data_IF_919408278424
#
_entry.id   IF_919408278424
#
_cell.length_a   1.000
_cell.length_b   1.000
_cell.length_c   1.000
_cell.angle_alpha   90.00
_cell.angle_beta   90.00
_cell.angle_gamma   90.00
#
_symmetry.space_group_name_H-M   'P 1'
#
loop_
_entity.id
_entity.type
_entity.pdbx_description
1 polymer ?
#
# COMPACT_ATOMS: atom_id res chain seq x y z
N UNK A 1 -17.95 -45.88 -23.54
CA UNK A 1 -19.32 -45.09 -23.30
C UNK A 1 -19.79 -45.21 -22.24
N UNK A 2 -19.80 -45.09 -21.25
CA UNK A 2 -20.76 -45.54 -20.13
C UNK A 2 -20.26 -45.98 -18.54
N UNK A 3 -19.25 -44.71 -18.17
CA UNK A 3 -18.12 -44.96 -17.19
C UNK A 3 -18.30 -43.54 -16.88
N UNK A 4 -18.11 -42.49 -17.67
CA UNK A 4 -18.13 -41.12 -17.37
C UNK A 4 -19.12 -40.69 -17.27
N UNK A 5 -20.37 -40.91 -17.93
CA UNK A 5 -21.74 -40.54 -17.71
C UNK A 5 -22.54 -41.15 -16.60
N UNK A 6 -21.82 -41.98 -15.93
CA UNK A 6 -22.56 -42.36 -14.44
C UNK A 6 -21.98 -41.60 -13.65
N UNK A 7 -20.46 -41.28 -13.52
CA UNK A 7 -20.32 -40.34 -12.73
C UNK A 7 -21.01 -38.86 -12.71
N UNK A 8 -21.06 -38.29 -13.52
CA UNK A 8 -22.11 -37.02 -13.79
C UNK A 8 -23.02 -36.45 -13.17
N UNK A 9 -24.05 -37.77 -13.23
CA UNK A 9 -25.37 -37.71 -12.69
C UNK A 9 -25.92 -38.25 -11.25
N UNK A 10 -24.98 -38.38 -10.00
CA UNK A 10 -25.80 -38.32 -8.92
C UNK A 10 -25.37 -37.79 -7.96
N UNK A 11 -24.65 -36.26 -7.84
CA UNK A 11 -24.19 -35.07 -7.07
C UNK A 11 -24.75 -34.34 -7.98
N UNK A 12 -25.98 -33.16 -7.48
CA UNK A 12 -25.77 -32.17 -8.33
C UNK A 12 -24.77 -31.41 -8.66
N UNK A 13 -24.67 -30.57 -10.00
CA UNK A 13 -24.11 -30.12 -10.52
C UNK A 13 -23.18 -29.10 -9.90
N UNK A 14 -23.18 -28.92 -8.78
CA UNK A 14 -22.47 -27.82 -7.20
C UNK A 14 -20.94 -28.48 -7.68
N UNK A 15 -20.58 -26.72 -8.12
CA UNK A 15 -19.25 -26.29 -8.11
C UNK A 15 -18.47 -27.15 -6.75
N UNK A 16 -17.58 -27.28 -6.41
CA UNK A 16 -16.58 -27.60 -5.06
C UNK A 16 -15.98 -26.17 -5.16
N UNK A 17 -16.38 -26.09 -3.63
CA UNK A 17 -16.30 -24.77 -3.25
C UNK A 17 -14.87 -24.47 -2.68
N UNK A 18 -14.17 -25.42 -2.63
CA UNK A 18 -12.56 -25.70 -2.11
C UNK A 18 -11.70 -25.14 -3.20
N UNK A 19 -12.38 -26.08 -4.69
CA UNK A 19 -11.87 -25.83 -5.74
C UNK A 19 -11.89 -23.91 -6.39
N UNK A 20 -13.32 -23.50 -6.11
CA UNK A 20 -13.78 -21.89 -6.05
C UNK A 20 -12.35 -21.14 -5.50
N UNK A 21 -12.23 -21.46 -4.47
CA UNK A 21 -11.74 -20.14 -3.57
C UNK A 21 -9.82 -19.92 -4.28
N UNK A 22 -9.24 -21.55 -4.70
CA UNK A 22 -7.72 -21.66 -5.62
C UNK A 22 -8.18 -21.25 -6.87
N UNK A 23 -8.97 -21.70 -7.72
CA UNK A 23 -9.45 -20.67 -8.87
C UNK A 23 -9.88 -19.36 -8.79
N UNK A 24 -10.20 -18.39 -7.88
CA UNK A 24 -10.12 -17.30 -7.59
C UNK A 24 -8.91 -16.37 -7.44
N UNK A 25 -7.55 -16.98 -6.78
CA UNK A 25 -6.79 -17.23 -6.70
C UNK A 25 -5.43 -16.60 -7.67
N UNK A 26 -5.46 -18.13 -8.48
CA UNK A 26 -5.04 -18.41 -9.63
C UNK A 26 -5.08 -17.10 -10.46
N UNK A 27 -6.90 -16.91 -10.61
CA UNK A 27 -7.09 -15.90 -11.66
C UNK A 27 -7.40 -14.55 -11.26
N UNK A 28 -7.27 -13.85 -9.94
CA UNK A 28 -6.86 -13.14 -9.28
C UNK A 28 -5.61 -12.15 -9.98
N UNK A 29 -4.80 -12.30 -10.56
CA UNK A 29 -3.37 -11.96 -10.81
C UNK A 29 -3.96 -11.72 -12.51
N UNK A 30 -4.68 -11.86 -12.94
CA UNK A 30 -5.22 -11.81 -14.53
C UNK A 30 -6.19 -10.54 -14.22
N UNK A 31 -7.14 -10.84 -13.25
CA UNK A 31 -7.85 -9.78 -13.00
C UNK A 31 -7.58 -8.41 -12.73
N UNK A 32 -6.37 -8.14 -11.72
CA UNK A 32 -6.01 -7.11 -11.50
C UNK A 32 -4.75 -6.73 -12.52
N UNK A 33 -4.29 -6.90 -13.04
CA UNK A 33 -3.98 -7.09 -14.24
C UNK A 33 -4.86 -5.92 -15.64
N UNK A 34 -5.95 -6.61 -15.90
CA UNK A 34 -6.81 -6.30 -16.94
C UNK A 34 -7.45 -4.60 -16.35
N UNK A 35 -7.86 -4.73 -14.87
CA UNK A 35 -8.44 -3.66 -14.10
C UNK A 35 -6.95 -2.54 -14.39
N UNK A 36 -5.52 -3.29 -13.69
CA UNK A 36 -4.77 -1.80 -13.94
C UNK A 36 -4.60 -1.28 -15.46
N UNK A 37 -4.65 -2.29 -16.58
CA UNK A 37 -4.91 -1.81 -18.18
C UNK A 37 -6.01 -0.83 -18.39
N UNK A 38 -7.09 -0.71 -17.86
CA UNK A 38 -8.24 0.44 -18.04
C UNK A 38 -7.88 1.12 -17.37
N UNK A 39 -7.19 1.47 -16.02
CA UNK A 39 -6.25 2.53 -15.16
C UNK A 39 -5.69 3.30 -16.40
N UNK A 40 -4.90 2.69 -16.56
CA UNK A 40 -3.45 2.84 -17.24
C UNK A 40 -3.79 3.96 -18.49
N UNK A 41 -4.64 3.31 -19.34
CA UNK A 41 -4.99 3.58 -20.87
C UNK A 41 -6.00 4.89 -20.51
N UNK A 42 -6.29 5.44 -19.14
CA UNK A 42 -7.75 6.21 -19.07
C UNK A 42 -8.55 5.51 -19.47
N UNK A 43 -9.76 4.10 -19.74
CA UNK A 43 -10.91 4.13 -20.34
C UNK A 43 -11.85 4.77 -19.40
N UNK A 44 -11.97 4.03 -17.70
CA UNK A 44 -12.59 4.70 -16.97
C UNK A 44 -13.15 6.39 -16.73
N UNK A 45 -11.62 7.18 -17.52
CA UNK A 45 -11.89 8.88 -16.97
C UNK A 45 -12.81 9.00 -18.59
N UNK A 46 -12.29 8.16 -19.93
CA UNK A 46 -12.90 8.20 -21.04
C UNK A 46 -14.55 8.39 -20.98
N UNK A 47 -14.89 7.08 -20.76
CA UNK A 47 -16.02 6.67 -20.29
C UNK A 47 -17.00 7.93 -18.96
N UNK A 48 -16.50 8.64 -18.47
CA UNK A 48 -16.81 9.30 -17.63
C UNK A 48 -17.13 10.84 -18.22
N UNK A 49 -15.78 11.11 -18.66
CA UNK A 49 -15.87 12.47 -19.23
C UNK A 49 -17.13 12.66 -20.74
N UNK A 50 -17.22 11.19 -21.47
CA UNK A 50 -18.01 11.91 -22.54
C UNK A 50 -19.71 11.76 -21.70
N UNK A 51 -19.87 11.83 -20.35
CA UNK A 51 -21.28 11.97 -20.22
C UNK A 51 -21.92 10.77 -20.77
N UNK A 52 -21.69 9.73 -21.59
CA UNK A 52 -23.08 9.15 -22.25
C UNK A 52 -22.15 7.55 -22.12
N UNK A 53 -23.28 6.44 -22.30
CA UNK A 53 -22.67 5.27 -22.19
C UNK A 53 -21.73 4.99 -23.69
N UNK A 54 -20.79 4.27 -23.92
CA UNK A 54 -19.88 4.60 -25.08
C UNK A 54 -20.65 2.78 -25.64
N UNK A 55 -20.30 2.73 -26.91
CA UNK A 55 -20.13 1.54 -27.77
C UNK A 55 -18.59 1.13 -27.58
N UNK A 56 -18.74 -0.19 -27.87
CA UNK A 56 -16.94 -0.84 -28.30
C UNK A 56 -16.69 -0.49 -29.38
N UNK A 57 -17.18 0.15 -30.33
CA UNK A 57 -17.16 0.64 -31.32
C UNK A 57 -16.09 2.07 -31.40
N UNK A 58 -17.12 2.83 -30.68
CA UNK A 58 -16.92 4.14 -30.30
C UNK A 58 -15.59 3.81 -29.24
N UNK A 59 -15.14 3.68 -28.03
CA UNK A 59 -14.30 3.18 -27.42
C UNK A 59 -12.87 2.43 -28.38
N UNK A 60 -13.24 1.82 -29.24
CA UNK A 60 -12.01 0.92 -30.37
C UNK A 60 -11.51 2.30 -31.25
N UNK A 61 -12.26 2.60 -32.00
CA UNK A 61 -11.95 4.66 -32.47
C UNK A 61 -11.38 5.11 -31.97
N UNK A 62 -11.35 5.49 -30.75
CA UNK A 62 -11.09 6.28 -29.87
C UNK A 62 -9.58 5.91 -29.74
N UNK A 63 -9.42 5.15 -29.13
CA UNK A 63 -8.00 4.34 -28.71
C UNK A 63 -7.49 3.20 -29.72
N UNK A 64 -7.73 3.57 -30.85
CA UNK A 64 -7.28 3.00 -32.14
C UNK A 64 -7.06 1.69 -31.82
N UNK A 65 -7.97 0.66 -31.11
CA UNK A 65 -7.91 -0.62 -31.01
C UNK A 65 -9.08 -1.13 -32.02
N UNK A 66 -8.39 -2.75 -32.09
CA UNK A 66 -9.80 -3.66 -32.60
C UNK A 66 -10.80 -3.59 -32.17
N UNK A 67 -12.01 -3.48 -32.67
CA UNK A 67 -13.45 -3.74 -32.31
C UNK A 67 -13.89 -4.70 -31.35
N UNK A 68 -13.32 -6.21 -31.79
CA UNK A 68 -14.10 -6.99 -31.46
C UNK A 68 -13.16 -7.37 -30.47
N UNK A 69 -11.67 -7.00 -30.18
CA UNK A 69 -10.42 -7.81 -28.59
C UNK A 69 -11.45 -6.16 -27.61
N UNK A 70 -11.53 -4.84 -28.26
CA UNK A 70 -12.03 -4.00 -27.54
C UNK A 70 -13.35 -4.32 -26.45
N UNK A 71 -14.30 -5.07 -27.41
CA UNK A 71 -15.47 -5.93 -26.75
C UNK A 71 -15.60 -6.79 -26.18
N UNK A 72 -14.31 -7.71 -25.98
CA UNK A 72 -14.16 -8.73 -25.13
C UNK A 72 -13.30 -7.98 -24.08
N UNK A 73 -12.69 -7.01 -24.16
CA UNK A 73 -11.97 -6.44 -22.83
C UNK A 73 -13.25 -6.03 -22.06
N UNK A 74 -13.88 -4.91 -23.02
CA UNK A 74 -14.90 -4.16 -21.95
C UNK A 74 -16.10 -5.50 -21.12
N UNK A 75 -16.38 -6.49 -21.98
CA UNK A 75 -17.41 -7.24 -21.19
C UNK A 75 -16.13 -8.30 -20.14
N UNK A 76 -15.08 -7.83 -20.23
CA UNK A 76 -14.22 -8.87 -19.00
C UNK A 76 -14.61 -7.83 -17.25
N UNK A 77 -14.60 -6.06 -18.06
CA UNK A 77 -14.80 -5.35 -17.04
C UNK A 77 -15.87 -5.53 -16.03
N UNK A 78 -17.38 -5.56 -17.40
CA UNK A 78 -18.06 -5.90 -16.74
C UNK A 78 -18.35 -7.00 -15.93
N UNK A 79 -17.85 -8.35 -16.61
CA UNK A 79 -18.01 -9.50 -15.40
C UNK A 79 -16.84 -9.58 -13.96
N UNK A 80 -16.28 -8.36 -14.27
CA UNK A 80 -15.75 -7.62 -12.66
C UNK A 80 -16.52 -6.49 -11.91
N UNK A 81 -17.48 -6.67 -12.40
CA UNK A 81 -18.25 -5.16 -11.80
C UNK A 81 -17.81 -3.81 -11.93
N UNK A 82 -16.62 -3.73 -12.66
CA UNK A 82 -16.12 -2.38 -13.06
C UNK A 82 -17.28 -1.60 -14.37
N UNK A 83 -17.80 -2.29 -14.81
CA UNK A 83 -18.76 -1.60 -16.07
C UNK A 83 -19.94 -2.17 -15.98
N UNK A 84 -20.73 -1.13 -16.51
CA UNK A 84 -22.49 -1.57 -16.80
C UNK A 84 -22.71 -1.83 -17.89
N UNK A 85 -23.24 -2.81 -18.42
CA UNK A 85 -23.80 -2.90 -20.09
C UNK A 85 -25.25 -3.31 -20.39
N UNK A 86 -25.33 -2.39 -21.32
CA UNK A 86 -26.61 -2.16 -21.87
C UNK A 86 -27.11 -1.66 -22.89
N UNK A 87 -28.45 -1.95 -23.26
CA UNK A 87 -29.02 -1.60 -24.88
C UNK A 87 -29.30 -0.56 -24.92
N UNK A 88 -29.04 1.15 -25.64
CA UNK A 88 -29.13 2.53 -25.64
C UNK A 88 -29.44 2.71 -26.78
N UNK A 89 -30.76 2.84 -27.42
CA UNK A 89 -31.36 3.21 -28.27
C UNK A 89 -31.01 1.94 -29.50
N UNK A 90 -31.16 0.88 -29.63
CA UNK A 90 -30.73 0.28 -30.41
C UNK A 90 -29.29 -0.59 -30.61
N UNK A 91 -28.20 -0.01 -29.88
CA UNK A 91 -26.73 -0.32 -29.53
C UNK A 91 -26.02 -0.80 -28.53
N UNK A 92 -25.77 -1.64 -28.18
CA UNK A 92 -24.77 -2.55 -26.84
C UNK A 92 -23.71 -1.13 -26.24
N UNK A 93 -23.92 -0.66 -24.79
CA UNK A 93 -23.22 0.03 -24.51
C UNK A 93 -22.72 0.08 -23.13
N UNK A 94 -21.75 0.93 -23.03
CA UNK A 94 -21.14 0.80 -21.65
C UNK A 94 -20.79 1.85 -20.73
N UNK A 95 -20.98 1.64 -19.28
CA UNK A 95 -20.59 3.05 -18.91
C UNK A 95 -20.26 1.94 -17.57
N UNK A 96 -19.40 3.79 -16.55
CA UNK A 96 -18.69 2.81 -15.40
C UNK A 96 -19.89 2.59 -14.45
N UNK A 97 -19.98 1.70 -13.64
CA UNK A 97 -20.46 1.38 -12.30
C UNK A 97 -20.39 2.65 -11.68
N UNK A 98 -21.68 2.99 -10.49
CA UNK A 98 -20.94 4.09 -9.61
C UNK A 98 -20.41 3.48 -8.51
N UNK A 99 -19.68 2.63 -8.10
CA UNK A 99 -18.43 2.54 -7.72
C UNK A 99 -16.61 2.55 -8.47
N UNK A 100 -17.20 2.63 -10.11
CA UNK A 100 -16.06 2.91 -10.90
C UNK A 100 -16.08 4.33 -10.60
N UNK A 101 -17.30 4.45 -11.15
CA UNK A 101 -17.39 6.51 -11.23
C UNK A 101 -16.28 6.96 -9.41
N UNK A 102 -17.04 6.48 -8.59
CA UNK A 102 -16.63 6.82 -7.17
C UNK A 102 -15.24 6.49 -6.84
N UNK A 103 -14.29 5.85 -7.30
CA UNK A 103 -13.51 5.46 -6.72
C UNK A 103 -12.19 4.80 -7.71
N UNK A 104 -12.63 4.66 -9.33
CA UNK A 104 -11.43 4.82 -10.05
C UNK A 104 -11.48 5.63 -11.55
N UNK A 105 -11.97 7.01 -11.39
CA UNK A 105 -11.89 8.06 -12.38
C UNK A 105 -10.83 9.45 -11.83
N UNK A 106 -10.02 9.63 -12.71
CA UNK A 106 -8.76 10.84 -11.81
C UNK A 106 -9.52 11.45 -12.02
N UNK A 107 -10.40 12.52 -12.86
CA UNK A 107 -11.50 13.49 -12.59
C UNK A 107 -11.69 13.94 -10.97
N UNK A 108 -12.16 12.84 -10.24
CA UNK A 108 -12.36 12.90 -8.89
C UNK A 108 -11.37 12.86 -8.23
N UNK A 109 -10.11 12.76 -8.69
CA UNK A 109 -8.49 12.30 -7.79
C UNK A 109 -9.35 11.42 -6.64
N UNK A 110 -9.22 10.28 -6.95
CA UNK A 110 -9.52 8.92 -6.25
C UNK A 110 -8.19 8.07 -5.77
N UNK A 111 -7.98 8.38 -4.11
CA UNK A 111 -6.72 7.96 -3.62
C UNK A 111 -6.64 5.94 -3.71
N UNK A 112 -7.66 5.38 -4.23
CA UNK A 112 -7.54 4.45 -4.61
C UNK A 112 -6.94 3.86 -6.02
N UNK A 113 -7.05 4.93 -6.96
CA UNK A 113 -5.85 4.48 -7.88
C UNK A 113 -4.72 4.49 -7.75
N UNK A 114 -4.42 5.04 -7.05
CA UNK A 114 -2.65 4.65 -6.35
C UNK A 114 -2.68 3.96 -5.40
N UNK A 115 -3.58 3.43 -4.80
CA UNK A 115 -3.45 2.31 -4.23
C UNK A 115 -3.18 1.08 -5.01
N UNK A 116 -4.19 1.19 -6.08
CA UNK A 116 -4.05 -0.10 -6.95
C UNK A 116 -2.54 -0.16 -7.69
N UNK A 117 -2.07 1.20 -8.05
CA UNK A 117 -0.66 1.62 -8.89
C UNK A 117 0.31 0.97 -7.58
N UNK A 118 0.09 1.55 -6.59
CA UNK A 118 1.35 1.13 -5.38
C UNK A 118 1.23 -0.42 -5.42
N UNK A 119 -0.10 -1.58 -5.47
CA UNK A 119 -0.05 -2.60 -5.51
C UNK A 119 0.81 -3.38 -6.81
N UNK A 120 0.33 -2.57 -7.79
CA UNK A 120 0.92 -3.53 -8.96
C UNK A 120 2.09 -2.79 -9.07
N UNK A 121 2.62 -1.88 -9.03
CA UNK A 121 4.18 -1.31 -9.19
C UNK A 121 4.99 -1.60 -8.05
N UNK A 122 4.83 -1.98 -6.81
CA UNK A 122 5.97 -1.63 -5.46
C UNK A 122 5.61 -3.20 -4.92
N UNK A 123 4.40 -3.43 -4.33
CA UNK A 123 3.67 -4.94 -3.49
C UNK A 123 3.99 -5.74 -4.79
N UNK A 124 3.54 -5.83 -5.56
CA UNK A 124 4.18 -7.42 -6.29
C UNK A 124 5.60 -7.79 -6.81
N UNK A 125 6.12 -7.00 -7.18
CA UNK A 125 7.58 -6.91 -7.80
C UNK A 125 8.21 -7.21 -6.26
N UNK A 126 7.81 -7.12 -4.87
CA UNK A 126 8.87 -6.97 -3.76
C UNK A 126 8.74 -8.58 -3.16
N UNK A 127 7.41 -9.54 -3.53
CA UNK A 127 7.14 -10.31 -3.45
C UNK A 127 8.09 -11.82 -4.10
N UNK A 128 8.71 -11.00 -5.02
CA UNK A 128 10.48 -11.51 -5.82
C UNK A 128 11.18 -12.16 -4.59
N UNK A 129 10.96 -11.18 -3.63
CA UNK A 129 12.15 -11.49 -2.35
C UNK A 129 11.34 -12.53 -1.21
N UNK A 130 10.79 -12.89 -1.68
CA UNK A 130 9.24 -13.57 -0.72
C UNK A 130 10.72 -14.89 0.38
N UNK A 131 11.31 -15.47 -0.92
CA UNK A 131 12.20 -16.60 -0.73
C UNK A 131 13.03 -16.11 0.25
N UNK A 132 14.01 -14.82 0.43
CA UNK A 132 15.29 -14.20 1.00
C UNK A 132 14.58 -14.32 2.14
N UNK A 133 13.25 -13.50 2.39
CA UNK A 133 13.01 -12.79 3.67
C UNK A 133 12.63 -14.07 4.53
N UNK A 134 12.25 -15.02 3.91
CA UNK A 134 11.51 -16.23 4.22
C UNK A 134 12.83 -17.12 5.38
N UNK A 135 13.80 -17.16 4.56
CA UNK A 135 14.99 -17.81 4.55
C UNK A 135 15.82 -16.98 5.97
N UNK A 136 15.89 -15.61 5.58
CA UNK A 136 16.65 -14.85 6.79
C UNK A 136 16.28 -14.07 8.42
N UNK A 137 14.55 -13.92 7.74
CA UNK A 137 13.44 -13.51 8.76
C UNK A 137 13.71 -11.80 8.80
N UNK A 138 14.40 -11.35 7.56
CA UNK A 138 14.74 -9.99 7.41
C UNK A 138 14.20 -9.52 6.42
N UNK A 139 13.60 -8.09 6.06
CA UNK A 139 12.62 -7.27 5.53
C UNK A 139 13.68 -6.91 4.59
N UNK A 140 13.54 -6.75 3.26
CA UNK A 140 14.17 -6.42 2.15
C UNK A 140 14.39 -5.14 1.87
N UNK A 141 13.85 -4.52 2.04
CA UNK A 141 13.13 -2.57 2.36
C UNK A 141 13.06 -2.47 3.50
N UNK A 142 13.87 -1.55 4.28
CA UNK A 142 13.23 -0.67 5.33
C UNK A 142 12.77 0.42 4.77
N UNK A 143 11.47 0.80 4.80
CA UNK A 143 10.77 1.92 4.67
C UNK A 143 11.31 3.21 5.53
N UNK A 144 11.98 2.98 6.37
CA UNK A 144 12.33 3.95 7.37
C UNK A 144 13.60 4.81 6.60
N UNK A 145 14.18 3.73 6.14
CA UNK A 145 15.56 4.13 5.22
C UNK A 145 15.09 4.87 3.91
N UNK A 146 14.22 4.56 3.33
CA UNK A 146 13.49 5.17 2.00
C UNK A 146 13.12 6.36 2.35
N UNK A 147 12.30 6.67 3.65
CA UNK A 147 11.48 8.01 3.73
C UNK A 147 12.89 9.10 4.56
N UNK A 148 13.90 8.92 4.75
CA UNK A 148 15.26 9.36 4.44
C UNK A 148 16.17 9.47 3.15
N UNK A 149 15.64 9.35 1.69
CA UNK A 149 16.33 9.76 0.91
C UNK A 149 16.66 8.55 0.18
N UNK A 150 17.19 7.71 0.66
CA UNK A 150 18.08 6.85 0.10
C UNK A 150 17.58 5.61 -0.53
N UNK A 151 17.31 5.43 -1.78
CA UNK A 151 17.13 4.68 -2.59
C UNK A 151 18.11 3.92 -2.63
N UNK A 152 18.21 2.35 -2.07
CA UNK A 152 19.54 1.67 -2.60
C UNK A 152 19.55 0.85 -4.19
N UNK A 153 20.45 0.74 -5.15
CA UNK A 153 20.56 0.04 -6.28
C UNK A 153 19.68 -1.36 -6.52
N UNK A 154 19.05 -1.13 -7.78
CA UNK A 154 18.37 -2.38 -7.64
C UNK A 154 19.63 -3.40 -8.92
N UNK A 155 20.33 -4.45 -8.06
CA UNK A 155 20.97 -5.17 -9.18
C UNK A 155 19.97 -6.94 -9.15
N UNK A 156 19.24 -7.17 -9.70
CA UNK A 156 18.87 -7.86 -10.03
C UNK A 156 19.76 -9.25 -9.55
N UNK A 157 19.51 -10.28 -8.91
CA UNK A 157 20.53 -11.65 -9.20
C UNK A 157 20.54 -11.99 -10.87
N UNK A 158 20.97 -12.56 -11.47
CA UNK A 158 21.05 -13.32 -12.65
C UNK A 158 20.03 -14.54 -12.37
N UNK A 159 19.41 -15.06 -12.99
CA UNK A 159 18.58 -16.10 -13.20
C UNK A 159 19.51 -17.17 -13.32
N UNK A 160 19.56 -17.79 -12.47
CA UNK A 160 20.32 -19.35 -13.10
C UNK A 160 19.62 -20.08 -13.99
N UNK A 161 19.85 -20.29 -14.71
CA UNK A 161 18.79 -21.57 -15.91
C UNK A 161 18.60 -22.28 -15.33
N UNK A 162 17.56 -23.02 -15.08
CA UNK A 162 17.21 -24.46 -14.72
C UNK A 162 17.05 -24.99 -15.70
N UNK A 163 18.34 -26.39 -15.77
CA UNK A 163 18.18 -27.22 -16.78
C UNK A 163 17.16 -28.33 -16.57
N UNK A 164 16.32 -28.53 -17.60
CA UNK A 164 15.33 -29.54 -17.45
C UNK A 164 15.72 -30.60 -17.85
N UNK A 165 16.59 -31.70 -17.42
CA UNK A 165 17.20 -33.21 -17.92
C UNK A 165 15.99 -33.83 -17.76
N UNK A 166 15.58 -34.25 -18.95
CA UNK A 166 14.68 -35.67 -19.29
C UNK A 166 15.27 -36.88 -19.38
N UNK A 167 14.58 -37.78 -18.36
CA UNK A 167 15.15 -38.80 -18.29
C UNK A 167 14.90 -39.75 -19.48
N UNK A 168 16.27 -40.43 -19.38
CA UNK A 168 15.79 -41.47 -20.48
C UNK A 168 16.73 -42.33 -19.60
N UNK A 169 16.32 -44.06 -19.70
CA UNK A 169 17.70 -44.79 -19.19
C UNK A 169 18.56 -45.19 -20.17
N UNK A 170 19.52 -45.51 -19.67
CA UNK A 170 20.24 -46.60 -20.01
C UNK A 170 21.67 -47.17 -19.15
N UNK A 171 22.18 -48.43 -18.69
CA UNK A 171 23.08 -48.88 -17.73
C UNK A 171 24.53 -48.58 -18.43
N UNK A 172 25.15 -48.77 -17.48
CA UNK A 172 26.91 -49.78 -17.78
C UNK A 172 28.09 -48.68 -17.73
N UNK A 173 28.77 -49.31 -16.77
CA UNK A 173 30.00 -49.23 -16.62
C UNK A 173 31.18 -47.99 -16.28
N UNK A 174 31.61 -48.19 -15.33
CA UNK A 174 33.23 -48.09 -14.62
C UNK A 174 34.36 -47.48 -15.28
N UNK A 175 34.81 -47.15 -14.41
CA UNK A 175 36.34 -46.40 -14.72
C UNK A 175 37.18 -45.45 -14.44
N UNK A 176 37.60 -45.02 -13.32
CA UNK A 176 39.10 -44.63 -12.68
C UNK A 176 39.80 -43.43 -13.97
N UNK A 177 40.12 -42.07 -13.11
CA UNK A 177 41.54 -41.88 -13.03
C UNK A 177 41.61 -40.32 -12.75
N UNK A 178 41.42 -40.08 -11.23
CA UNK A 178 43.19 -39.29 -11.41
C UNK A 178 43.71 -37.87 -11.38
N UNK A 179 43.89 -37.37 -11.03
CA UNK A 179 44.78 -36.07 -10.30
C UNK A 179 44.96 -34.73 -11.65
N UNK A 180 45.36 -33.59 -10.86
CA UNK A 180 45.85 -32.92 -9.97
C UNK A 180 46.16 -31.71 -9.40
N UNK A 181 46.40 -31.41 -8.64
CA UNK A 181 46.99 -30.55 -8.14
C UNK A 181 46.89 -28.30 -8.33
N UNK A 182 46.05 -27.70 -7.27
CA UNK A 182 47.40 -27.25 -6.76
C UNK A 182 46.02 -25.67 -5.65
N UNK A 183 46.89 -25.76 -4.58
CA UNK A 183 46.76 -25.06 -3.27
C UNK A 183 48.03 -24.44 -3.51
N UNK A 184 48.34 -23.14 -2.77
CA UNK A 184 48.14 -23.23 -1.37
C UNK A 184 47.09 -21.91 -0.99
N UNK A 185 47.04 -21.62 0.32
CA UNK A 185 47.27 -21.51 1.38
C UNK A 185 47.15 -20.02 2.25
N UNK A 186 46.61 -19.67 3.18
CA UNK A 186 46.38 -20.38 4.20
C UNK A 186 45.68 -18.97 4.93
N UNK A 187 45.40 -19.42 6.22
CA UNK A 187 44.55 -18.98 7.24
C UNK A 187 44.91 -16.97 7.87
N UNK A 188 44.12 -16.72 8.33
CA UNK A 188 43.11 -17.24 9.97
C UNK A 188 43.02 -15.82 10.72
N UNK A 189 41.73 -15.52 10.99
CA UNK A 189 41.48 -15.04 12.49
C UNK A 189 41.93 -13.94 12.87
N UNK A 190 40.81 -12.92 13.52
CA UNK A 190 40.81 -12.09 14.37
C UNK A 190 39.93 -11.61 14.46
N UNK A 191 38.91 -11.33 15.35
CA UNK A 191 37.99 -10.19 15.17
C UNK A 191 38.27 -8.48 15.80
N UNK A 192 38.05 -7.37 15.79
CA UNK A 192 38.11 -5.89 16.68
C UNK A 192 36.99 -5.22 16.24
N UNK A 193 36.11 -5.21 17.26
CA UNK A 193 35.28 -3.97 17.05
C UNK A 193 35.98 -2.50 17.15
N UNK A 194 35.77 -1.55 16.40
CA UNK A 194 35.59 0.07 17.45
C UNK A 194 34.47 1.01 16.50
N UNK A 195 33.70 1.67 17.84
CA UNK A 195 32.85 2.84 17.10
C UNK A 195 34.09 3.65 16.54
N UNK A 196 33.42 4.74 15.95
CA UNK A 196 34.15 5.81 15.73
C UNK A 196 33.94 6.66 14.24
N UNK A 197 33.18 7.62 14.37
CA UNK A 197 32.80 9.53 13.70
C UNK A 197 33.64 9.33 12.44
N UNK A 198 33.64 9.69 11.36
CA UNK A 198 33.93 10.79 10.27
C UNK A 198 33.07 10.86 9.19
N UNK A 199 32.76 12.19 9.01
CA UNK A 199 32.12 12.44 7.57
C UNK A 199 32.76 12.37 6.67
N UNK A 200 32.02 12.63 5.74
CA UNK A 200 31.94 12.91 4.37
C UNK A 200 31.16 13.99 3.25
N UNK A 201 31.67 15.19 3.29
CA UNK A 201 30.90 15.85 2.59
C UNK A 201 31.21 15.43 0.95
N UNK A 202 29.67 15.66 0.31
CA UNK A 202 29.71 15.76 -1.04
C UNK A 202 28.50 16.80 -1.51
N UNK A 203 29.47 17.90 -2.10
CA UNK A 203 28.62 19.23 -2.77
C UNK A 203 27.75 17.87 -3.99
N UNK A 204 26.69 18.88 -4.45
CA UNK A 204 26.01 18.60 -5.80
C UNK A 204 25.92 20.07 -6.08
N UNK A 205 26.28 20.63 -6.88
CA UNK A 205 26.29 21.90 -7.56
C UNK A 205 25.11 21.47 -8.47
N UNK A 206 24.47 22.46 -8.53
CA UNK A 206 23.46 22.85 -9.87
C UNK A 206 24.05 23.63 -10.85
N UNK A 207 24.04 23.51 -11.89
CA UNK A 207 24.11 24.47 -12.92
C UNK A 207 22.76 24.54 -13.45
N UNK A 208 22.82 25.70 -13.75
CA UNK A 208 21.37 26.23 -14.48
C UNK A 208 22.23 27.08 -15.51
N UNK A 209 21.50 26.26 -16.93
CA UNK A 209 21.81 26.01 -18.49
C UNK A 209 20.79 26.99 -19.10
N UNK A 210 21.10 28.41 -19.19
CA UNK A 210 20.49 29.61 -20.13
C UNK A 210 19.61 29.43 -21.39
N UNK A 211 18.50 30.57 -21.17
CA UNK A 211 17.88 30.65 -22.75
C UNK A 211 19.07 31.05 -23.90
N UNK A 212 18.20 30.19 -25.14
CA UNK A 212 18.35 30.85 -26.72
C UNK A 212 17.64 30.48 -27.48
N UNK A 213 16.92 32.02 -27.95
CA UNK A 213 15.87 31.62 -29.15
C UNK A 213 16.65 31.11 -30.48
N UNK A 214 15.63 30.46 -31.63
CA UNK A 214 15.39 30.76 -32.59
C UNK A 214 14.63 29.49 -33.41
N UNK A 215 13.42 29.63 -33.98
CA UNK A 215 12.85 28.41 -34.80
C UNK A 215 13.14 28.28 -35.76
N UNK A 216 12.36 26.99 -36.72
CA UNK A 216 12.04 26.58 -37.41
C UNK A 216 10.92 25.10 -37.32
N UNK A 217 9.45 24.72 -37.57
CA UNK A 217 8.94 23.94 -38.20
C UNK A 217 8.65 22.79 -36.99
N UNK A 218 7.85 22.09 -37.36
CA UNK A 218 6.95 21.24 -36.27
C UNK A 218 7.13 19.84 -36.97
N UNK A 219 7.97 18.69 -36.41
CA UNK A 219 7.77 17.66 -36.41
C UNK A 219 8.14 16.56 -35.67
N UNK A 220 7.58 15.44 -35.69
CA UNK A 220 7.58 14.10 -35.03
C UNK A 220 8.01 14.27 -33.61
N UNK A 221 6.94 13.53 -32.73
CA UNK A 221 7.42 12.37 -32.11
C UNK A 221 8.05 12.88 -30.74
N UNK A 222 7.58 13.18 -30.06
CA UNK A 222 7.97 13.06 -28.75
C UNK A 222 7.10 11.94 -27.85
N UNK A 223 8.11 11.18 -27.37
CA UNK A 223 8.14 10.15 -27.02
C UNK A 223 7.53 10.88 -25.51
N UNK A 224 6.10 11.18 -24.71
CA UNK A 224 6.07 11.65 -23.69
C UNK A 224 6.10 10.71 -22.63
N UNK A 225 7.47 10.52 -21.92
CA UNK A 225 7.94 9.89 -21.01
C UNK A 225 6.56 10.49 -19.82
N UNK A 226 5.71 9.84 -19.20
CA UNK A 226 4.56 9.87 -18.35
C UNK A 226 5.58 10.45 -17.60
N UNK A 227 5.14 11.74 -16.49
CA UNK A 227 6.37 12.05 -15.60
C UNK A 227 6.43 10.69 -14.51
N UNK A 228 7.21 10.23 -14.19
CA UNK A 228 7.04 8.84 -12.90
C UNK A 228 6.50 9.75 -11.80
N UNK A 229 5.25 9.40 -11.03
CA UNK A 229 5.11 9.89 -9.81
C UNK A 229 6.12 9.80 -8.86
N UNK A 230 6.30 11.00 -8.34
CA UNK A 230 7.51 10.60 -7.32
C UNK A 230 6.69 9.73 -6.20
N UNK A 231 7.89 8.82 -5.92
CA UNK A 231 7.73 7.77 -5.01
C UNK A 231 6.96 8.21 -3.77
N UNK A 232 7.20 9.48 -2.89
CA UNK A 232 6.95 9.63 -2.11
C UNK A 232 5.09 10.10 -1.86
N UNK A 233 4.67 10.94 -2.99
CA UNK A 233 3.23 11.05 -3.20
C UNK A 233 2.58 9.87 -3.70
N UNK A 234 3.27 8.87 -4.53
CA UNK A 234 2.68 7.59 -4.81
C UNK A 234 2.49 6.51 -3.22
N UNK A 235 3.24 7.04 -2.49
CA UNK A 235 2.90 6.01 -1.09
C UNK A 235 1.73 7.24 -0.11
N UNK A 236 1.70 8.31 -0.06
CA UNK A 236 1.07 9.54 0.55
C UNK A 236 -0.55 8.97 0.03
N UNK A 237 -0.77 9.21 -1.40
CA UNK A 237 -1.70 9.07 -1.90
C UNK A 237 -2.57 7.58 -2.23
N UNK A 238 -1.35 6.76 -1.94
CA UNK A 238 -1.78 4.62 -2.00
C UNK A 238 -2.30 4.85 -0.51
N UNK A 239 -1.90 5.25 0.79
CA UNK A 239 -2.30 5.23 2.29
C UNK A 239 -3.60 6.31 1.94
N UNK A 240 -3.92 6.81 1.34
CA UNK A 240 -5.63 7.95 1.44
C UNK A 240 -6.27 6.85 0.71
N UNK A 241 -5.61 6.01 -0.13
CA UNK A 241 -6.48 5.16 -0.91
C UNK A 241 -7.05 3.99 -0.12
N UNK A 242 -6.36 3.93 1.08
CA UNK A 242 -6.49 2.74 1.88
C UNK A 242 -7.59 3.30 3.04
N UNK A 243 -7.12 4.31 3.13
CA UNK A 243 -8.00 5.37 4.65
C UNK A 243 -9.44 6.05 4.17
N UNK A 244 -9.15 6.44 2.83
CA UNK A 244 -10.96 7.20 2.20
C UNK A 244 -11.85 6.66 2.85
N UNK A 245 -12.04 5.14 1.97
CA UNK A 245 -13.38 4.57 2.54
C UNK A 245 -13.50 4.19 4.29
N UNK A 246 -12.91 4.25 5.02
CA UNK A 246 -13.04 3.62 6.21
C UNK A 246 -13.10 5.33 7.13
N UNK A 247 -12.18 5.59 6.55
CA UNK A 247 -12.37 7.24 7.57
C UNK A 247 -13.88 8.18 7.84
N UNK A 248 -15.02 7.66 7.19
CA UNK A 248 -16.37 8.21 7.82
C UNK A 248 -17.10 7.02 8.83
N UNK A 249 -16.81 6.03 8.72
CA UNK A 249 -17.20 5.13 9.68
C UNK A 249 -15.71 5.25 11.08
N UNK A 250 -14.57 5.20 10.82
CA UNK A 250 -13.90 5.87 12.38
C UNK A 250 -14.28 6.72 12.84
N UNK A 251 -14.92 7.75 12.36
CA UNK A 251 -15.24 8.89 13.16
C UNK A 251 -16.60 8.54 13.92
N UNK A 252 -17.41 7.31 13.85
CA UNK A 252 -18.27 6.71 14.39
C UNK A 252 -18.02 5.85 15.51
N UNK A 253 -17.01 5.33 15.54
CA UNK A 253 -16.40 4.22 16.28
C UNK A 253 -16.98 4.75 17.73
N UNK A 254 -16.16 5.87 17.76
CA UNK A 254 -15.63 6.59 19.51
C UNK A 254 -16.30 8.00 18.94
N UNK A 255 -17.03 8.48 19.96
CA UNK A 255 -17.50 9.83 20.75
C UNK A 255 -16.28 10.12 21.26
N UNK A 256 -15.70 11.34 20.36
CA UNK A 256 -14.18 11.95 20.97
C UNK A 256 -14.60 13.96 20.81
N UNK A 257 -16.11 13.78 20.90
CA UNK A 257 -16.71 14.78 20.89
C UNK A 257 -16.39 15.66 22.57
N UNK A 258 -16.10 15.04 23.33
CA UNK A 258 -15.16 16.12 24.38
C UNK A 258 -13.71 16.29 24.60
N UNK A 259 -13.25 15.94 23.45
CA UNK A 259 -12.02 16.31 23.33
C UNK A 259 -11.74 17.90 22.53
N UNK A 260 -10.70 19.10 22.98
CA UNK A 260 -10.50 20.11 21.71
C UNK A 260 -9.22 20.39 21.12
N UNK A 261 -8.63 19.68 20.93
CA UNK A 261 -7.10 19.68 20.37
C UNK A 261 -6.75 18.15 20.38
N UNK A 262 -6.36 18.12 19.17
CA UNK A 262 -5.57 16.76 18.50
C UNK A 262 -4.63 16.91 18.09
N UNK A 263 -3.35 15.91 17.98
CA UNK A 263 -2.11 15.84 16.99
C UNK A 263 -2.71 14.10 17.11
N UNK A 264 -2.40 14.03 15.13
CA UNK A 264 -2.05 13.72 14.10
C UNK A 264 -0.67 12.75 14.24
N UNK A 265 -0.45 12.07 14.89
CA UNK A 265 1.05 11.73 14.90
C UNK A 265 1.60 10.62 13.44
N UNK A 266 2.78 11.30 12.95
CA UNK A 266 2.45 10.42 11.46
C UNK A 266 1.24 10.64 10.53
N UNK A 267 0.57 11.60 10.66
CA UNK A 267 -0.33 12.03 9.95
C UNK A 267 -0.25 11.51 8.60
N UNK A 268 0.85 11.93 7.65
CA UNK A 268 0.81 11.95 6.52
C UNK A 268 0.26 12.61 5.49
N UNK A 269 -0.80 12.78 4.82
CA UNK A 269 -1.31 13.59 3.73
C UNK A 269 -2.61 14.75 4.42
N UNK A 270 -2.91 14.13 5.76
CA UNK A 270 -4.10 14.64 6.88
C UNK A 270 -5.27 14.35 6.34
N UNK A 271 -5.44 13.45 6.11
CA UNK A 271 -6.66 12.91 5.91
C UNK A 271 -7.32 12.09 7.23
N UNK A 272 -6.74 11.54 8.33
CA UNK A 272 -7.76 11.89 9.66
C UNK A 272 -7.89 12.51 10.05
N UNK A 273 -7.01 14.03 10.25
CA UNK A 273 -7.06 15.03 10.78
C UNK A 273 -8.06 16.29 10.12
N UNK A 274 -8.51 16.02 8.73
CA UNK A 274 -9.37 16.38 7.88
C UNK A 274 -10.92 15.85 8.45
N UNK A 275 -10.78 14.21 8.34
CA UNK A 275 -12.30 13.98 8.58
C UNK A 275 -12.33 14.29 10.07
N UNK A 276 -11.95 13.93 10.84
CA UNK A 276 -11.65 14.17 12.46
C UNK A 276 -12.73 16.19 12.49
N UNK A 277 -12.11 17.07 12.07
CA UNK A 277 -11.74 18.40 11.60
C UNK A 277 -13.61 18.75 11.35
N UNK A 278 -13.94 17.89 10.48
CA UNK A 278 -15.55 18.02 9.34
C UNK A 278 -16.04 17.14 10.78
N UNK A 279 -16.61 16.50 11.37
CA UNK A 279 -17.32 15.40 12.31
C UNK A 279 -17.18 16.67 13.19
N UNK A 280 -16.31 17.22 13.76
CA UNK A 280 -15.97 18.11 15.63
C UNK A 280 -15.57 18.97 14.96
N UNK A 281 -16.40 19.93 14.74
CA UNK A 281 -15.80 21.32 14.19
C UNK A 281 -15.43 22.23 15.18
N UNK A 282 -15.49 22.02 16.92
CA UNK A 282 -14.88 22.25 17.74
C UNK A 282 -13.58 22.15 18.09
N UNK A 283 -13.08 21.18 17.60
CA UNK A 283 -11.80 20.39 17.24
C UNK A 283 -10.62 21.27 16.77
N UNK A 284 -9.55 21.33 17.49
CA UNK A 284 -8.66 21.81 16.84
C UNK A 284 -6.88 20.65 16.29
N UNK A 285 -6.66 20.70 14.84
CA UNK A 285 -6.32 19.58 14.93
C UNK A 285 -4.42 19.82 14.33
N UNK A 286 -3.56 19.07 14.90
CA UNK A 286 -2.61 19.32 14.18
C UNK A 286 -2.21 18.11 13.74
N UNK A 287 -1.95 18.23 12.45
CA UNK A 287 -1.02 17.20 11.82
C UNK A 287 0.77 17.10 11.56
N UNK A 288 1.15 16.47 12.71
CA UNK A 288 2.42 15.99 12.64
C UNK A 288 3.38 14.96 11.79
N UNK A 289 4.29 15.54 11.03
CA UNK A 289 5.02 14.15 10.66
C UNK A 289 6.17 14.95 9.71
N UNK A 290 7.25 14.49 9.15
CA UNK A 290 9.07 14.50 8.90
C UNK A 290 8.61 15.91 7.73
N UNK A 291 9.31 17.11 7.71
CA UNK A 291 9.24 18.07 6.96
C UNK A 291 8.96 17.61 5.73
N UNK A 292 9.88 16.63 5.12
CA UNK A 292 9.31 16.21 3.33
C UNK A 292 8.16 15.83 3.31
N UNK A 293 7.29 15.29 4.26
CA UNK A 293 5.50 14.58 4.11
C UNK A 293 5.23 15.76 4.28
N UNK A 294 5.71 16.62 5.24
CA UNK A 294 3.93 18.24 5.36
C UNK A 294 4.73 18.99 4.56
N UNK A 295 5.59 19.14 3.41
CA UNK A 295 5.85 19.54 2.50
C UNK A 295 4.93 19.05 0.98
N UNK A 296 5.09 17.97 1.46
CA UNK A 296 4.01 17.52 -0.31
C UNK A 296 2.79 17.11 0.12
N UNK A 297 2.05 17.26 1.62
CA UNK A 297 0.64 17.10 2.24
C UNK A 297 0.07 18.48 1.30
N UNK A 298 1.45 19.66 1.71
CA UNK A 298 0.83 20.82 1.33
C UNK A 298 0.52 21.02 0.13
N UNK A 299 1.88 20.31 -0.51
CA UNK A 299 1.40 20.29 -2.52
C UNK A 299 0.43 19.57 -3.17
N UNK A 300 0.29 18.86 -3.00
CA UNK A 300 -0.80 17.83 -3.05
C UNK A 300 -2.41 18.31 -2.41
N UNK A 301 -2.51 18.90 -1.30
CA UNK A 301 -3.34 19.57 -1.05
C UNK A 301 -3.69 20.84 -0.50
N UNK A 302 -3.45 21.68 -1.06
CA UNK A 302 -3.26 22.93 -0.97
C UNK A 302 -4.49 23.47 -0.28
N UNK A 303 -5.43 23.37 -0.23
CA UNK A 303 -6.68 23.95 0.00
C UNK A 303 -6.94 23.32 1.59
N UNK A 304 -6.83 23.97 2.44
CA UNK A 304 -6.91 23.76 3.97
C UNK A 304 -8.50 24.17 3.98
N UNK A 305 -9.52 23.22 3.62
CA UNK A 305 -10.80 23.87 3.40
C UNK A 305 -11.48 24.10 5.14
N UNK A 306 -10.71 23.81 5.93
CA UNK A 306 -11.01 24.32 7.83
C UNK A 306 -9.57 24.54 8.11
N UNK A 307 -9.76 25.95 8.29
CA UNK A 307 -8.80 26.05 9.02
C UNK A 307 -8.01 26.01 10.81
N UNK A 308 -9.20 24.42 10.71
CA UNK A 308 -8.61 23.97 11.79
C UNK A 308 -7.82 22.68 11.90
N UNK A 309 -6.91 22.14 10.39
CA UNK A 309 -6.19 21.77 10.31
C UNK A 309 -5.04 22.29 10.30
N UNK A 310 -3.77 22.39 11.26
CA UNK A 310 -2.78 22.76 11.44
C UNK A 310 -1.42 21.38 10.69
N UNK A 311 -0.50 21.94 10.08
CA UNK A 311 0.50 21.01 9.85
C UNK A 311 2.03 21.72 10.53
N UNK A 312 2.37 20.52 11.31
CA UNK A 312 3.72 20.91 11.99
C UNK A 312 4.64 19.91 11.55
N UNK A 313 5.85 20.38 11.13
CA UNK A 313 7.11 19.41 10.68
C UNK A 313 7.80 19.19 12.08
N UNK A 314 8.31 17.60 11.72
CA UNK A 314 9.11 16.96 12.74
C UNK A 314 9.31 15.77 12.84
N UNK A 315 10.55 15.39 13.56
CA UNK A 315 10.27 13.95 14.04
C UNK A 315 9.80 13.58 15.67
N UNK A 316 8.65 13.00 15.82
CA UNK A 316 8.18 12.48 17.13
C UNK A 316 9.02 12.03 17.99
N UNK A 317 10.30 11.00 17.23
CA UNK A 317 11.08 10.66 18.17
C UNK A 317 12.62 11.58 19.07
N UNK A 318 12.04 12.29 18.36
CA UNK A 318 13.38 13.18 18.86
C UNK A 318 12.69 14.22 18.85
N UNK A 319 11.68 15.45 18.63
CA UNK A 319 11.55 16.54 18.63
C UNK A 319 10.68 16.41 19.53
N UNK A 320 9.91 17.76 19.83
CA UNK A 320 8.88 18.17 20.92
C UNK A 320 7.42 17.84 19.92
N UNK A 321 6.72 17.01 20.16
CA UNK A 321 5.52 16.83 20.31
C UNK A 321 4.30 17.82 20.40
N UNK A 322 3.39 18.21 19.76
CA UNK A 322 3.13 19.28 20.23
C UNK A 322 1.83 19.17 21.63
N UNK A 323 1.52 19.87 22.57
CA UNK A 323 0.09 19.18 23.38
C UNK A 323 -0.70 19.04 22.73
N UNK A 324 -1.67 18.14 22.60
CA UNK A 324 -3.01 17.36 22.94
C UNK A 324 -3.74 16.95 24.15
N UNK A 325 -5.50 16.89 24.13
CA UNK A 325 -6.07 16.20 24.65
C UNK A 325 -6.63 14.58 24.35
N UNK A 326 -6.17 14.57 22.56
CA UNK A 326 -6.32 13.54 21.70
C UNK A 326 -4.68 13.16 21.44
N UNK A 327 -4.65 12.31 21.13
CA UNK A 327 -3.19 11.79 20.33
C UNK A 327 -4.09 10.94 19.29
N UNK A 328 -3.34 11.18 18.39
CA UNK A 328 -4.04 9.65 16.79
C UNK A 328 -2.60 9.31 16.51
N UNK A 329 -2.81 8.08 16.08
CA UNK A 329 -1.34 7.02 15.60
C UNK A 329 -2.02 6.24 14.15
N UNK A 330 -2.38 6.56 13.24
CA UNK A 330 -2.70 5.38 11.84
C UNK A 330 -1.81 5.58 11.25
N UNK A 331 -1.68 3.79 11.06
CA UNK A 331 -0.61 3.27 10.13
C UNK A 331 0.98 3.89 10.58
N UNK A 332 0.86 3.81 12.08
CA UNK A 332 2.72 4.00 12.15
C UNK A 332 3.03 2.77 13.35
N UNK A 333 2.31 2.15 14.47
CA UNK A 333 2.51 1.62 14.91
C UNK A 333 3.33 0.18 14.55
N UNK A 334 1.98 -0.34 13.40
CA UNK A 334 2.50 -1.86 12.47
C UNK A 334 3.90 -1.64 11.95
N UNK A 335 4.28 0.02 11.56
CA UNK A 335 5.90 0.01 10.62
C UNK A 335 6.73 -0.48 11.68
N UNK A 336 7.05 -0.60 13.13
CA UNK A 336 8.02 -0.41 14.14
C UNK A 336 8.45 -1.52 15.10
N UNK A 337 9.26 -1.64 15.74
CA UNK A 337 9.98 -2.22 16.33
C UNK A 337 9.56 -2.13 18.02
N UNK A 338 9.28 -3.22 18.51
CA UNK A 338 8.89 -3.16 19.89
C UNK A 338 9.71 -1.72 20.36
N UNK A 339 10.70 -1.77 20.34
CA UNK A 339 11.88 -0.21 21.42
C UNK A 339 11.31 0.31 21.02
N UNK A 340 10.61 1.32 19.53
CA UNK A 340 10.40 2.17 19.27
C UNK A 340 9.04 2.53 19.45
N UNK A 341 8.24 1.64 19.95
CA UNK A 341 6.77 1.31 20.06
C UNK A 341 6.38 1.89 21.56
N UNK A 342 7.69 1.25 22.21
CA UNK A 342 7.54 1.78 23.76
C UNK A 342 8.21 2.93 23.87
N UNK A 343 9.38 3.77 23.36
CA UNK A 343 9.31 5.31 23.53
C UNK A 343 8.28 5.99 22.92
N UNK A 344 7.90 6.05 22.06
CA UNK A 344 6.84 6.59 20.93
C UNK A 344 5.60 6.80 22.23
N UNK A 345 4.80 5.20 22.69
CA UNK A 345 3.70 5.54 23.73
C UNK A 345 3.97 5.91 24.70
N UNK A 346 5.32 6.10 25.58
CA UNK A 346 5.80 6.52 26.69
C UNK A 346 5.49 8.15 26.63
N UNK A 347 5.96 8.80 25.04
CA UNK A 347 5.96 9.88 24.93
C UNK A 347 4.04 10.58 24.84
N UNK A 348 4.05 9.90 24.22
CA UNK A 348 2.41 9.98 24.29
C UNK A 348 1.73 10.21 25.49
N UNK A 349 1.72 8.88 26.34
CA UNK A 349 1.19 9.19 27.71
C UNK A 349 1.56 9.90 28.29
N UNK A 350 2.95 10.96 28.63
CA UNK A 350 3.61 11.40 29.28
C UNK A 350 2.76 13.08 28.99
N UNK A 351 2.56 13.27 28.03
CA UNK A 351 2.74 14.86 27.32
C UNK A 351 0.83 14.65 27.72
N UNK A 352 -0.01 13.46 27.64
CA UNK A 352 -1.26 13.98 27.56
C UNK A 352 -1.79 13.81 29.02
N UNK A 353 -2.86 15.30 28.83
CA UNK A 353 -3.46 15.64 29.97
C UNK A 353 -3.71 14.03 30.89
N UNK A 354 -4.17 14.51 32.40
CA UNK A 354 -4.87 13.51 33.00
C UNK A 354 -6.80 13.12 32.16
N UNK A 355 -7.08 12.12 31.78
CA UNK A 355 -7.83 12.38 30.97
C UNK A 355 -8.16 12.02 29.82
N UNK A 356 -7.01 12.68 29.20
CA UNK A 356 -6.80 12.83 27.72
C UNK A 356 -6.60 11.20 27.26
N UNK A 357 -6.55 11.20 25.70
CA UNK A 357 -7.06 9.68 25.18
C UNK A 357 -5.99 9.81 24.05
N UNK A 358 -5.46 8.52 23.68
CA UNK A 358 -4.86 8.06 22.66
C UNK A 358 -6.10 7.02 21.81
N UNK A 359 -5.84 7.69 20.43
CA UNK A 359 -6.40 6.83 19.47
C UNK A 359 -5.84 6.18 18.05
N UNK A 360 -5.79 4.82 18.31
CA UNK A 360 -4.95 4.28 17.46
C UNK A 360 -5.82 3.53 16.53
N UNK A 361 -5.12 3.55 15.15
CA UNK A 361 -6.10 2.79 13.78
C UNK A 361 -5.34 2.18 13.25
N UNK A 362 -5.76 0.58 13.32
CA UNK A 362 -4.69 -0.06 12.67
C UNK A 362 -5.53 -1.87 12.49
N UNK A 363 -5.00 -2.49 11.34
CA UNK A 363 -5.66 -3.82 11.41
C UNK A 363 -5.28 -4.55 12.67
N UNK A 364 -6.02 -4.74 13.20
CA UNK A 364 -6.20 -5.98 14.35
C UNK A 364 -6.27 -7.41 13.78
N UNK A 365 -5.58 -8.20 14.09
CA UNK A 365 -5.25 -9.90 13.48
C UNK A 365 -6.29 -10.51 15.07
N UNK A 366 -6.48 -11.51 14.84
CA UNK A 366 -7.64 -12.57 15.60
C UNK A 366 -6.17 -12.97 16.32
N UNK A 367 -7.06 -13.37 17.67
CA UNK A 367 -5.80 -13.80 18.82
C UNK A 367 -4.99 -15.20 17.90
N UNK A 368 -5.26 -16.13 17.03
CA UNK A 368 -4.38 -17.00 16.44
C UNK A 368 -3.97 -16.79 15.29
N UNK A 369 -3.91 -15.37 14.94
CA UNK A 369 -3.07 -14.36 13.90
C UNK A 369 -3.39 -15.36 12.50
N UNK A 370 -4.55 -16.25 12.45
CA UNK A 370 -5.07 -16.24 11.31
C UNK A 370 -6.24 -15.69 10.36
N UNK A 371 -6.61 -14.59 11.34
CA UNK A 371 -7.50 -14.11 10.57
C UNK A 371 -7.24 -12.36 10.96
N UNK A 372 -8.28 -11.57 10.55
CA UNK A 372 -8.60 -11.57 8.82
C UNK A 372 -8.13 -11.61 8.07
N UNK A 373 -7.95 -12.42 6.71
CA UNK A 373 -7.42 -13.05 5.88
C UNK A 373 -5.98 -11.77 4.98
N UNK A 374 -6.83 -10.47 5.34
CA UNK A 374 -6.25 -9.05 4.94
C UNK A 374 -5.44 -8.98 5.25
N UNK A 375 -5.59 -8.47 6.84
CA UNK A 375 -4.50 -8.20 8.25
C UNK A 375 -3.64 -9.40 7.94
N UNK A 376 -3.78 -11.02 7.80
CA UNK A 376 -2.66 -11.57 8.26
C UNK A 376 -1.95 -11.31 6.48
N UNK A 377 -2.60 -11.35 5.57
CA UNK A 377 -1.67 -11.05 4.43
C UNK A 377 -0.93 -9.71 3.98
N UNK A 378 -1.41 -8.82 5.17
CA UNK A 378 -0.93 -7.38 5.47
C UNK A 378 1.04 -7.63 6.53
N UNK A 379 0.41 -8.68 7.48
CA UNK A 379 1.50 -8.70 8.61
C UNK A 379 2.61 -9.74 7.23
N UNK A 380 2.25 -10.38 6.00
CA UNK A 380 3.30 -10.90 6.06
C UNK A 380 3.87 -9.60 4.85
N UNK A 381 2.90 -8.96 4.32
CA UNK A 381 4.08 -7.62 3.57
C UNK A 381 4.73 -6.90 4.23
N UNK A 382 4.51 -6.47 5.84
CA UNK A 382 5.18 -5.92 6.88
C UNK A 382 6.25 -6.35 6.70
N UNK A 383 6.55 -8.15 6.98
CA UNK A 383 7.92 -8.62 6.89
C UNK A 383 8.93 -8.06 5.63
N UNK A 384 8.27 -8.15 4.49
CA UNK A 384 8.70 -7.99 3.21
C UNK A 384 9.54 -6.07 3.42
N UNK A 385 8.83 -5.06 4.03
CA UNK A 385 8.80 -3.81 3.76
C UNK A 385 9.16 -3.02 5.33
N UNK A 386 9.36 -3.72 6.49
CA UNK A 386 9.51 -3.11 7.51
C UNK A 386 9.98 -3.69 8.35
N UNK A 387 10.02 -3.21 9.73
CA UNK A 387 11.24 -3.99 10.73
C UNK A 387 9.44 -4.16 12.04
N UNK A 388 8.61 -4.04 11.75
CA UNK A 388 7.13 -3.90 12.58
C UNK A 388 6.87 -5.08 11.42
N UNK A 389 4.81 -5.42 12.37
CA UNK A 389 4.27 -6.24 12.02
C UNK A 389 2.87 -5.87 12.39
N UNK A 390 1.59 -6.88 11.99
CA UNK A 390 0.44 -6.64 12.85
C UNK A 390 0.55 -7.57 14.08
N UNK A 391 -0.55 -7.32 14.74
CA UNK A 391 -0.86 -7.46 15.98
C UNK A 391 -2.13 -7.45 16.54
N UNK A 392 -2.30 -8.32 17.46
CA UNK A 392 -3.94 -8.84 17.75
C UNK A 392 -4.31 -7.57 18.85
N UNK A 393 -5.64 -7.54 18.83
CA UNK A 393 -6.28 -6.95 20.03
C UNK A 393 -5.73 -6.91 21.47
N UNK A 394 -5.38 -8.33 21.54
CA UNK A 394 -5.09 -8.62 23.35
C UNK A 394 -3.64 -7.76 22.90
N UNK A 395 -2.92 -8.03 22.01
CA UNK A 395 -1.07 -7.09 22.01
C UNK A 395 -1.28 -6.14 22.78
N UNK A 396 -2.36 -4.98 21.50
CA UNK A 396 -2.64 -3.87 21.91
C UNK A 396 -2.94 -2.98 22.78
N UNK A 397 -3.51 -3.88 23.94
CA UNK A 397 -4.17 -3.75 25.15
C UNK A 397 -2.76 -4.19 25.88
N UNK A 398 -2.19 -5.27 26.17
CA UNK A 398 -0.81 -5.26 26.87
C UNK A 398 -0.15 -4.13 26.39
N UNK A 399 0.30 -3.78 25.68
CA UNK A 399 1.22 -2.59 25.50
C UNK A 399 0.87 -1.36 26.04
N UNK A 400 -0.62 -1.02 25.97
CA UNK A 400 -0.81 -0.04 26.44
C UNK A 400 -1.25 -0.36 27.89
N UNK A 401 -1.33 -1.02 28.72
CA UNK A 401 -1.61 -1.29 29.86
C UNK A 401 -0.18 -1.42 30.33
N UNK A 402 0.78 -1.41 29.54
CA UNK A 402 2.18 -1.56 30.25
C UNK A 402 2.64 -0.26 30.40
N UNK A 403 2.12 1.01 29.66
CA UNK A 403 2.57 2.50 29.71
C UNK A 403 1.21 3.05 30.59
N UNK A 404 0.74 2.47 31.16
CA UNK A 404 -0.76 3.31 32.08
C UNK A 404 -1.55 3.46 31.53
N UNK A 405 -2.00 3.20 30.37
CA UNK A 405 -3.09 3.88 29.69
C UNK A 405 -4.70 2.71 30.63
N UNK A 406 -5.37 3.28 30.69
CA UNK A 406 -7.09 2.69 31.02
C UNK A 406 -8.22 2.44 30.15
N UNK A 407 -8.95 2.11 30.11
CA UNK A 407 -10.03 1.57 29.54
C UNK A 407 -9.94 1.44 28.40
N UNK A 408 -9.04 0.93 27.65
CA UNK A 408 -8.87 0.40 26.76
C UNK A 408 -10.06 -0.35 25.84
N UNK A 409 -10.36 0.25 24.99
CA UNK A 409 -11.82 -0.28 23.98
C UNK A 409 -11.29 -0.18 22.77
N UNK A 410 -11.61 -1.28 22.04
CA UNK A 410 -11.72 -1.76 20.73
C UNK A 410 -12.76 -2.27 19.78
N UNK A 411 -12.70 -1.62 18.77
CA UNK A 411 -14.07 -1.21 17.74
C UNK A 411 -13.31 -1.81 16.48
N UNK A 412 -13.77 -3.21 15.75
CA UNK A 412 -14.12 -3.92 14.83
C UNK A 412 -14.12 -3.01 13.90
N UNK A 413 -14.12 -2.54 12.59
CA UNK A 413 -15.04 -1.81 12.11
C UNK A 413 -15.21 -2.87 10.72
N UNK A 414 -14.26 -3.74 10.12
CA UNK A 414 -14.91 -4.84 9.18
C UNK A 414 -14.74 -4.45 7.97
N UNK A 415 -14.17 -5.22 6.80
CA UNK A 415 -13.94 -5.20 5.68
C UNK A 415 -12.64 -5.03 5.64
N UNK A 416 -12.84 -5.17 3.72
CA UNK A 416 -11.49 -5.54 3.32
C UNK A 416 -10.54 -4.86 3.25
N UNK A 417 -10.80 -2.68 3.56
CA UNK A 417 -9.95 -2.03 3.30
C UNK A 417 -9.99 -1.32 4.96
N UNK A 418 -10.77 -1.92 5.98
CA UNK A 418 -10.95 -0.96 6.70
C UNK A 418 -10.32 -0.88 8.06
N UNK A 419 -9.66 -0.04 8.79
CA UNK A 419 -8.81 -0.77 10.22
C UNK A 419 -9.80 -0.54 11.25
N UNK A 420 -9.33 -0.93 12.05
CA UNK A 420 -9.76 -0.94 13.56
C UNK A 420 -9.73 -0.11 14.27
N UNK A 421 -10.28 0.36 15.25
CA UNK A 421 -10.24 1.57 16.25
C UNK A 421 -10.18 1.18 17.74
N UNK A 422 -8.54 1.36 18.18
CA UNK A 422 -8.39 1.04 19.67
C UNK A 422 -8.56 2.55 20.09
N UNK A 423 -9.18 3.04 21.13
CA UNK A 423 -9.41 4.16 22.41
C UNK A 423 -8.84 3.59 23.87
N UNK A 424 -8.05 4.44 23.76
CA UNK A 424 -7.16 4.04 25.44
C UNK A 424 -7.20 5.15 26.18
N UNK A 425 -6.97 5.53 27.57
CA UNK A 425 -7.28 6.62 27.71
C UNK A 425 -5.78 7.03 29.17
N UNK A 426 -5.68 7.85 29.54
CA UNK A 426 -4.41 8.39 30.74
C UNK A 426 -5.69 8.75 31.86
N UNK A 427 -5.58 7.83 33.04
CA UNK A 427 -6.11 8.07 34.13
C UNK A 427 -6.43 9.58 34.83
N UNK A 428 -6.65 9.96 35.60
CA UNK A 428 -7.30 10.93 36.06
C UNK A 428 -6.29 11.44 37.11
#
# INVERSE_FOLDING_TARGET
MNRLENSINQAGLASDPEADVIMKIITSARNLKILMYGLEVGLFDEIESNGEPLTAAGIARKFNYDKSTTERFLNTLVSLDLLDKEVHKGNVVYSNTAGTTKYLTRSRRPALIASAMSEFNVILPLLSNLTSTLKSGKAFIDMANIKAGKMLNNENPPMKNIHIEDQKDTAHNKGSHTESSHTPGVNCTNGVTPNGTNGISANITGTNGTHTTNGTHPDKASNGSKPAMDCSAMIMLSMDGLTVPCAPVLVKAFDLSAHRTAVDLGGGSGLIGRTLASHYPEMNITVFDLPSVVQLAKKLYPENSSGQVNFVAGNFFEDEIPDADLYVLSHVIHDMTEKQIDILLKRVYNKLPPGGSLLILEKTLDEMKDGPSFAVSNDLIMSLISTGRERSAKEYREMLEEQGFTNIQIRLVGGYNYFDAILSKKPF
#
